data_IF_791518753084
#
_entry.id   IF_791518753084
#
_cell.length_a   1.000
_cell.length_b   1.000
_cell.length_c   1.000
_cell.angle_alpha   90.00
_cell.angle_beta   90.00
_cell.angle_gamma   90.00
#
_symmetry.space_group_name_H-M   'P 1'
#
loop_
_entity.id
_entity.type
_entity.pdbx_description
1 polymer ?
#
# COMPACT_ATOMS: atom_id res chain seq x y z
N UNK A 1 10.17 -21.41 4.41
CA UNK A 1 9.91 -21.62 5.72
C UNK A 1 9.46 -20.94 6.47
N UNK A 2 8.46 -21.25 6.81
CA UNK A 2 7.87 -19.47 7.88
C UNK A 2 8.92 -19.45 9.18
N UNK A 3 9.48 -20.00 9.61
CA UNK A 3 10.60 -20.37 10.79
C UNK A 3 11.82 -19.11 10.51
N UNK A 4 12.51 -19.65 8.99
CA UNK A 4 13.23 -19.00 8.47
C UNK A 4 12.95 -17.41 8.07
N UNK A 5 11.62 -17.14 8.02
CA UNK A 5 11.32 -15.88 7.49
C UNK A 5 10.97 -15.08 8.96
N UNK A 6 10.53 -15.61 9.93
CA UNK A 6 10.97 -15.20 11.42
C UNK A 6 12.06 -14.56 11.32
N UNK A 7 12.80 -15.62 11.48
CA UNK A 7 14.27 -15.62 12.40
C UNK A 7 15.02 -14.70 11.37
N UNK A 8 14.61 -14.02 9.87
CA UNK A 8 15.42 -13.37 9.32
C UNK A 8 15.23 -11.93 9.00
N UNK A 9 13.65 -11.80 9.60
CA UNK A 9 12.83 -10.70 9.06
C UNK A 9 12.85 -9.87 9.93
N UNK A 10 12.31 -10.50 11.43
CA UNK A 10 11.86 -9.82 12.82
C UNK A 10 13.74 -9.31 13.28
N UNK A 11 13.78 -7.69 13.55
CA UNK A 11 14.77 -7.67 14.40
C UNK A 11 14.72 -6.98 15.65
N UNK A 12 13.41 -6.66 16.03
CA UNK A 12 12.83 -6.60 17.63
C UNK A 12 11.76 -6.45 17.58
N UNK A 13 10.87 -6.54 18.89
CA UNK A 13 9.39 -6.27 19.27
C UNK A 13 9.29 -7.29 20.56
N UNK A 14 8.10 -7.04 20.87
CA UNK A 14 7.91 -7.48 21.92
C UNK A 14 6.12 -7.94 21.92
N UNK A 15 5.90 -9.17 22.59
CA UNK A 15 4.86 -10.43 22.27
C UNK A 15 4.16 -10.47 23.32
N UNK A 16 3.01 -9.93 23.70
CA UNK A 16 2.40 -11.26 24.96
C UNK A 16 1.14 -11.57 24.42
N UNK A 17 0.96 -12.76 24.51
CA UNK A 17 -0.21 -13.97 24.17
C UNK A 17 -0.40 -14.80 25.28
N UNK A 18 -1.59 -14.87 25.06
CA UNK A 18 -2.68 -15.74 25.73
C UNK A 18 -2.99 -17.20 24.69
N UNK A 19 -2.90 -18.39 25.06
CA UNK A 19 -2.89 -19.52 24.22
C UNK A 19 -4.08 -20.01 24.89
N UNK A 20 -5.25 -21.17 23.94
CA UNK A 20 -6.07 -22.04 24.99
C UNK A 20 -6.10 -22.90 23.92
N UNK A 21 -6.35 -24.17 24.30
CA UNK A 21 -6.36 -25.23 23.41
C UNK A 21 -7.39 -26.35 24.21
N UNK A 22 -8.36 -26.34 22.95
CA UNK A 22 -9.48 -27.42 22.87
C UNK A 22 -9.46 -28.63 22.70
N UNK A 23 -9.41 -29.77 23.71
CA UNK A 23 -9.19 -31.14 23.24
C UNK A 23 -11.09 -31.85 23.31
N UNK A 24 -11.22 -32.76 22.33
CA UNK A 24 -12.13 -33.29 22.46
C UNK A 24 -12.42 -34.81 23.10
N UNK A 25 -12.70 -35.36 23.29
CA UNK A 25 -13.34 -36.46 24.12
C UNK A 25 -12.27 -37.67 23.99
N UNK A 26 -11.70 -37.68 22.93
CA UNK A 26 -10.35 -39.06 22.78
C UNK A 26 -9.10 -38.24 22.82
N UNK A 27 -9.19 -36.88 23.71
CA UNK A 27 -7.82 -36.08 23.38
C UNK A 27 -7.39 -35.55 22.61
N UNK A 28 -7.54 -35.41 21.09
CA UNK A 28 -6.79 -34.93 20.24
C UNK A 28 -7.59 -33.39 20.19
N UNK A 29 -6.64 -32.69 19.12
CA UNK A 29 -6.61 -31.11 19.40
C UNK A 29 -8.25 -31.09 18.67
N UNK A 30 -8.68 -30.54 19.24
CA UNK A 30 -10.31 -30.55 18.53
C UNK A 30 -10.27 -28.66 18.34
N UNK A 31 -9.82 -28.01 18.62
CA UNK A 31 -9.94 -26.70 18.39
C UNK A 31 -7.92 -25.86 19.48
N UNK A 32 -7.30 -24.59 19.12
CA UNK A 32 -6.77 -23.17 19.54
C UNK A 32 -7.40 -22.03 19.81
N UNK A 33 -7.50 -21.63 20.12
CA UNK A 33 -6.67 -19.76 20.08
C UNK A 33 -6.37 -19.06 20.72
N UNK A 34 -5.68 -18.22 20.09
CA UNK A 34 -4.36 -17.40 20.17
C UNK A 34 -4.94 -16.13 20.14
N UNK A 35 -4.20 -15.07 20.88
CA UNK A 35 -4.71 -13.25 21.53
C UNK A 35 -3.55 -13.18 22.09
N UNK A 36 -3.49 -11.86 21.59
CA UNK A 36 -2.32 -10.49 22.48
C UNK A 36 -2.20 -9.39 21.47
N UNK A 37 -1.24 -9.20 21.81
CA UNK A 37 -0.44 -7.73 21.39
C UNK A 37 1.24 -7.81 20.82
N UNK A 38 1.33 -7.52 19.93
CA UNK A 38 2.78 -7.15 19.40
C UNK A 38 2.86 -5.71 19.74
N UNK A 39 4.25 -5.53 20.00
CA UNK A 39 4.48 -3.85 20.39
C UNK A 39 6.02 -3.58 19.71
N UNK A 40 6.48 -2.18 19.48
CA UNK A 40 7.47 -1.99 18.91
C UNK A 40 8.20 -2.88 17.64
N UNK A 41 7.48 -3.74 17.23
CA UNK A 41 8.32 -4.22 16.26
C UNK A 41 8.71 -4.06 15.05
N UNK A 42 10.35 -3.85 15.21
CA UNK A 42 10.70 -3.62 13.83
C UNK A 42 10.69 -5.40 12.90
N UNK A 43 10.99 -4.74 11.71
CA UNK A 43 10.69 -6.17 10.72
C UNK A 43 10.97 -5.42 9.28
N UNK A 44 11.84 -6.28 8.42
CA UNK A 44 12.41 -6.24 7.06
C UNK A 44 10.79 -6.73 6.34
N UNK A 45 9.65 -5.95 5.43
CA UNK A 45 8.66 -6.69 4.85
C UNK A 45 8.93 -7.15 3.44
N UNK A 46 10.12 -6.40 3.04
CA UNK A 46 10.22 -6.72 1.68
C UNK A 46 11.72 -6.48 1.69
N UNK A 47 12.91 -6.55 0.55
CA UNK A 47 14.18 -6.37 0.46
C UNK A 47 14.31 -4.66 0.60
N UNK A 48 15.45 -4.35 1.55
CA UNK A 48 15.46 -3.30 2.45
C UNK A 48 14.45 -2.41 2.48
N UNK A 49 13.74 -2.65 2.60
CA UNK A 49 11.93 -2.04 3.48
C UNK A 49 11.67 -2.32 5.10
N UNK A 50 11.95 -1.70 5.98
CA UNK A 50 11.95 -1.99 7.07
C UNK A 50 10.12 -1.04 7.71
N UNK A 51 9.77 -1.73 8.27
CA UNK A 51 8.74 -1.08 9.22
C UNK A 51 9.40 -1.34 10.57
N UNK A 52 8.95 0.14 10.73
CA UNK A 52 9.18 -0.22 12.94
C UNK A 52 8.23 0.47 13.39
N UNK A 53 8.15 0.22 15.10
CA UNK A 53 7.16 1.06 15.95
C UNK A 53 5.30 0.28 15.51
N UNK A 54 5.63 -0.90 14.94
CA UNK A 54 4.36 -1.71 14.67
C UNK A 54 4.18 -2.42 15.61
N UNK A 55 2.77 -1.77 15.80
CA UNK A 55 1.72 -2.57 16.78
C UNK A 55 0.77 -2.92 16.35
N UNK A 56 0.32 -4.06 17.26
CA UNK A 56 -0.96 -4.23 16.72
C UNK A 56 -1.57 -5.35 17.65
N UNK A 57 -2.74 -5.65 17.60
CA UNK A 57 -3.84 -6.95 18.25
C UNK A 57 -3.64 -7.93 17.76
N UNK A 58 -4.01 -9.20 17.83
CA UNK A 58 -3.75 -10.16 17.25
C UNK A 58 -5.01 -11.23 17.85
N UNK A 59 -6.02 -12.11 16.94
CA UNK A 59 -6.48 -13.28 17.53
C UNK A 59 -6.27 -14.31 16.42
N UNK A 60 -6.13 -15.06 16.54
CA UNK A 60 -6.11 -16.74 15.96
C UNK A 60 -6.77 -17.69 16.21
N UNK A 61 -7.37 -18.51 15.48
CA UNK A 61 -7.54 -20.02 15.52
C UNK A 61 -7.25 -20.73 14.42
N UNK A 62 -8.09 -21.99 14.20
CA UNK A 62 -7.83 -23.21 13.40
C UNK A 62 -8.41 -22.07 11.70
N UNK A 63 -9.19 -21.28 11.88
CA UNK A 63 -9.60 -20.97 10.81
C UNK A 63 -9.33 -19.77 10.50
N UNK A 64 -9.14 -18.50 11.41
CA UNK A 64 -8.92 -17.24 11.27
C UNK A 64 -7.74 -16.57 11.60
N UNK A 65 -7.25 -15.83 11.19
CA UNK A 65 -6.37 -14.78 11.81
C UNK A 65 -6.49 -13.45 11.24
N UNK A 66 -6.90 -12.68 12.72
CA UNK A 66 -7.14 -11.47 12.87
C UNK A 66 -6.42 -10.86 13.44
N UNK A 67 -6.01 -9.31 13.03
CA UNK A 67 -4.64 -8.30 13.07
C UNK A 67 -6.01 -6.95 13.50
N UNK A 68 -5.44 -6.41 14.17
CA UNK A 68 -6.57 -5.01 14.56
C UNK A 68 -5.58 -3.87 15.12
N UNK A 69 -5.87 -2.57 14.95
CA UNK A 69 -5.27 -1.39 15.49
C UNK A 69 -3.84 -1.08 14.93
N UNK A 70 -3.55 -1.97 13.68
CA UNK A 70 -2.37 -2.11 13.11
C UNK A 70 -1.87 -0.64 12.81
N UNK A 71 -0.64 -0.73 13.68
CA UNK A 71 -0.02 0.88 13.06
C UNK A 71 1.19 0.90 12.88
N UNK A 72 2.44 1.10 11.53
CA UNK A 72 3.32 1.42 11.65
C UNK A 72 4.13 2.63 10.63
N UNK A 73 5.42 2.39 10.94
CA UNK A 73 6.09 3.34 10.78
C UNK A 73 7.17 2.91 9.63
N UNK A 74 7.35 3.42 8.82
CA UNK A 74 8.57 3.14 7.50
C UNK A 74 9.49 4.71 7.15
N UNK A 75 9.93 4.40 6.72
CA UNK A 75 11.23 5.89 6.51
C UNK A 75 10.47 6.88 5.98
N UNK A 76 9.53 6.53 5.15
CA UNK A 76 8.26 7.47 4.29
C UNK A 76 7.71 7.25 3.77
N UNK A 77 6.59 6.47 4.84
CA UNK A 77 5.20 6.37 5.11
C UNK A 77 5.03 5.78 6.60
N UNK A 78 3.96 6.15 6.58
CA UNK A 78 2.94 5.76 8.32
C UNK A 78 1.64 4.64 7.99
N UNK A 79 1.34 3.67 8.65
CA UNK A 79 0.17 2.98 8.01
C UNK A 79 -0.45 3.44 9.69
N UNK A 80 -2.13 3.85 9.94
CA UNK A 80 -2.97 4.35 10.89
C UNK A 80 -3.79 3.51 10.83
N UNK A 81 -4.22 2.66 11.79
CA UNK A 81 -5.52 2.43 11.85
C UNK A 81 -5.86 1.01 10.75
N UNK A 82 -5.35 0.61 11.31
CA UNK A 82 -5.08 -1.15 10.26
C UNK A 82 -6.28 -2.20 11.01
N UNK A 83 -6.52 -2.86 9.84
CA UNK A 83 -7.05 -3.98 9.97
C UNK A 83 -6.68 -4.93 9.08
N UNK A 84 -6.16 -6.42 9.80
CA UNK A 84 -6.40 -7.42 8.73
C UNK A 84 -6.75 -8.75 9.23
N UNK A 85 -7.61 -9.42 8.17
CA UNK A 85 -8.17 -10.95 8.48
C UNK A 85 -7.70 -11.56 7.10
N UNK A 86 -6.84 -12.70 7.81
CA UNK A 86 -7.06 -13.81 7.10
C UNK A 86 -7.51 -14.95 7.27
N UNK A 87 -8.18 -15.29 5.99
CA UNK A 87 -9.33 -16.53 6.31
C UNK A 87 -8.64 -18.34 5.22
N UNK A 88 -8.14 -18.71 6.33
CA UNK A 88 -7.86 -19.96 5.93
C UNK A 88 -8.59 -21.12 6.24
N UNK A 89 -10.10 -21.50 6.08
CA UNK A 89 -11.01 -22.23 6.41
C UNK A 89 -11.28 -23.09 5.06
N UNK A 90 -11.49 -22.48 3.91
CA UNK A 90 -11.53 -22.98 2.67
C UNK A 90 -11.11 -22.94 1.74
N UNK A 91 -10.78 -21.25 1.12
CA UNK A 91 -9.74 -20.86 0.18
C UNK A 91 -8.91 -20.02 0.94
N UNK A 92 -7.72 -19.62 0.77
CA UNK A 92 -7.10 -18.39 1.85
C UNK A 92 -7.44 -17.55 0.77
N UNK A 93 -8.39 -16.36 2.12
CA UNK A 93 -7.81 -14.68 1.40
C UNK A 93 -7.70 -14.29 2.04
N UNK A 94 -7.05 -12.84 1.95
CA UNK A 94 -6.91 -11.63 2.43
C UNK A 94 -7.07 -10.79 2.68
N UNK A 95 -7.99 -10.16 3.63
CA UNK A 95 -8.95 -8.82 3.70
C UNK A 95 -8.10 -7.64 4.62
N UNK A 96 -7.64 -6.77 4.14
CA UNK A 96 -6.96 -5.21 4.94
C UNK A 96 -7.69 -3.95 4.62
N UNK A 97 -8.10 -3.32 5.20
CA UNK A 97 -8.29 -1.77 5.27
C UNK A 97 -7.69 -1.04 6.20
N UNK A 98 -6.83 0.29 5.97
CA UNK A 98 -5.58 0.69 6.74
C UNK A 98 -5.89 2.41 5.99
N UNK A 99 -5.27 3.20 6.94
CA UNK A 99 -5.11 4.39 6.54
C UNK A 99 -3.40 4.63 6.23
N UNK A 100 -2.62 5.34 5.11
CA UNK A 100 -1.98 5.53 5.00
C UNK A 100 -1.15 6.88 4.71
N UNK A 101 -0.33 7.23 5.38
CA UNK A 101 0.32 8.75 5.19
C UNK A 101 1.46 8.38 4.51
N UNK A 102 1.62 9.30 3.25
CA UNK A 102 3.02 8.98 2.29
C UNK A 102 3.80 10.10 2.48
N UNK A 103 4.95 10.25 2.74
CA UNK A 103 6.11 10.97 2.17
C UNK A 103 7.36 10.63 1.87
N UNK A 104 7.41 11.19 -0.07
CA UNK A 104 8.20 10.63 -0.74
C UNK A 104 9.34 12.29 -0.88
N UNK A 105 10.71 12.42 -1.26
CA UNK A 105 11.25 12.70 -1.26
C UNK A 105 12.22 11.97 -2.21
N UNK A 106 13.28 13.39 -2.76
CA UNK A 106 14.66 12.71 -3.74
C UNK A 106 15.25 11.71 -2.44
N UNK A 107 15.65 11.79 -0.93
CA UNK A 107 15.83 10.74 -0.47
C UNK A 107 15.29 9.60 -0.24
N UNK A 108 14.00 9.49 -0.62
CA UNK A 108 13.29 8.33 -0.66
C UNK A 108 13.87 7.15 -1.60
N UNK A 109 15.15 7.38 -2.03
CA UNK A 109 15.16 6.52 -3.26
C UNK A 109 15.05 4.95 -3.29
N UNK A 110 14.95 4.38 -2.04
CA UNK A 110 14.10 2.86 -2.29
C UNK A 110 12.82 2.73 -2.38
N UNK A 111 12.01 3.57 -1.82
CA UNK A 111 10.28 3.81 -2.10
C UNK A 111 10.21 4.06 -3.42
N UNK A 112 11.25 4.83 -4.30
CA UNK A 112 10.81 5.21 -5.70
C UNK A 112 11.06 4.19 -6.65
N UNK A 113 12.49 3.54 -5.81
CA UNK A 113 12.47 1.77 -6.55
C UNK A 113 11.54 0.80 -6.77
N UNK A 114 10.41 0.87 -5.95
CA UNK A 114 9.11 0.06 -6.02
C UNK A 114 8.19 0.53 -6.58
N UNK A 115 8.19 1.92 -7.52
CA UNK A 115 7.58 2.59 -8.63
C UNK A 115 8.45 2.34 -10.14
N UNK A 116 9.32 1.46 -10.27
CA UNK A 116 10.10 1.96 -10.83
C UNK A 116 9.46 2.03 -12.50
N UNK A 117 8.43 1.00 -12.38
CA UNK A 117 7.98 1.02 -13.48
C UNK A 117 7.11 2.15 -14.18
N UNK A 118 6.90 3.09 -13.35
CA UNK A 118 6.23 4.30 -13.03
C UNK A 118 7.69 5.07 -14.47
N UNK A 119 7.39 5.78 -15.55
CA UNK A 119 8.56 6.20 -16.01
C UNK A 119 8.82 7.44 -15.65
N UNK A 120 8.08 8.18 -14.83
CA UNK A 120 9.05 9.54 -14.47
C UNK A 120 8.94 9.03 -12.44
N UNK A 121 9.23 8.36 -12.42
CA UNK A 121 9.52 7.93 -11.00
C UNK A 121 10.94 8.50 -10.41
N UNK A 122 11.76 8.55 -11.68
CA UNK A 122 13.37 8.74 -11.13
C UNK A 122 13.20 10.64 -11.25
N UNK A 123 12.17 11.28 -11.52
CA UNK A 123 11.51 13.03 -11.73
C UNK A 123 10.61 13.50 -10.36
N UNK A 124 10.90 12.34 -9.57
CA UNK A 124 10.08 12.51 -8.18
C UNK A 124 10.76 13.62 -7.41
N UNK A 125 10.35 15.08 -7.20
CA UNK A 125 10.42 15.75 -6.39
C UNK A 125 10.43 15.55 -4.75
N UNK A 126 9.02 15.45 -5.11
CA UNK A 126 8.07 15.06 -3.28
C UNK A 126 6.63 14.96 -4.05
N UNK A 127 6.34 13.79 -2.95
CA UNK A 127 4.81 13.49 -3.17
C UNK A 127 4.07 13.59 -1.86
N UNK A 128 3.23 14.19 -1.16
CA UNK A 128 2.38 13.74 0.08
C UNK A 128 0.81 13.36 -0.51
N UNK A 129 0.95 12.48 0.40
CA UNK A 129 -0.92 11.86 0.31
C UNK A 129 -1.43 11.34 1.67
N UNK A 130 -2.67 11.43 1.78
CA UNK A 130 -3.41 10.80 2.81
C UNK A 130 -4.25 9.80 1.57
N UNK A 131 -4.19 8.20 2.26
CA UNK A 131 -4.83 7.37 1.70
C UNK A 131 -5.80 6.36 2.86
N UNK A 132 -6.40 6.04 2.40
CA UNK A 132 -7.01 5.30 2.75
C UNK A 132 -7.16 3.87 1.84
N UNK A 133 -7.00 2.74 1.97
CA UNK A 133 -6.61 1.81 1.15
C UNK A 133 -7.82 0.21 1.83
N UNK A 134 -7.87 -0.74 0.74
CA UNK A 134 -8.78 -1.64 1.36
C UNK A 134 -8.40 -2.55 0.05
N UNK A 135 -7.64 -3.98 0.58
CA UNK A 135 -7.06 -4.75 -0.14
C UNK A 135 -8.10 -6.34 0.07
N UNK A 136 -7.72 -6.72 -1.12
CA UNK A 136 -8.35 -8.27 -1.04
C UNK A 136 -7.42 -8.94 -2.17
N UNK A 137 -7.10 -10.24 -1.15
CA UNK A 137 -6.12 -11.44 -1.88
C UNK A 137 -6.86 -13.19 -2.23
N UNK A 138 -7.18 -13.29 -2.68
CA UNK A 138 -7.34 -14.79 -2.91
C UNK A 138 -6.08 -15.37 -2.91
N UNK A 139 -5.36 -16.72 -2.37
CA UNK A 139 -5.29 -17.62 -3.15
C UNK A 139 -5.80 -19.20 -3.50
N UNK A 140 -4.80 -19.61 -4.34
CA UNK A 140 -5.28 -20.84 -4.35
C UNK A 140 -4.60 -22.00 -3.52
N UNK A 141 -4.75 -23.03 -3.39
CA UNK A 141 -4.07 -24.08 -2.82
C UNK A 141 -2.95 -24.46 -2.49
N UNK A 142 -2.33 -23.79 -3.69
CA UNK A 142 -0.62 -23.45 -3.70
C UNK A 142 0.03 -22.29 -3.07
N UNK A 143 -0.73 -21.58 -2.44
CA UNK A 143 -0.55 -20.22 -2.01
C UNK A 143 -0.47 -19.09 -3.45
N UNK A 144 -0.73 -19.47 -4.52
CA UNK A 144 -0.09 -18.65 -5.45
C UNK A 144 -1.27 -17.90 -5.62
N UNK A 145 -1.52 -16.05 -5.75
CA UNK A 145 -2.26 -15.54 -6.24
C UNK A 145 -3.24 -15.75 -7.20
N UNK A 146 -4.44 -16.29 -6.90
CA UNK A 146 -5.66 -16.46 -7.34
C UNK A 146 -6.15 -15.00 -8.30
N UNK A 147 -6.38 -13.85 -7.24
CA UNK A 147 -7.02 -12.77 -7.65
C UNK A 147 -6.65 -11.49 -6.55
N UNK A 148 -6.90 -10.77 -6.91
CA UNK A 148 -6.64 -9.33 -6.02
C UNK A 148 -7.55 -8.30 -6.74
N UNK A 149 -7.87 -7.77 -5.58
CA UNK A 149 -8.39 -6.35 -5.48
C UNK A 149 -7.99 -5.11 -4.43
N UNK A 150 -7.15 -4.19 -5.03
CA UNK A 150 -6.59 -3.36 -4.39
C UNK A 150 -7.09 -1.58 -4.70
N UNK A 151 -8.04 -1.26 -3.65
CA UNK A 151 -7.94 0.11 -3.94
C UNK A 151 -7.95 1.30 -3.00
N UNK A 152 -7.71 2.34 -2.98
CA UNK A 152 -7.39 3.80 -2.52
C UNK A 152 -8.56 5.08 -3.02
N UNK A 153 -8.09 5.15 -1.52
CA UNK A 153 -9.50 7.15 -1.92
C UNK A 153 -8.68 7.80 -1.43
N UNK A 154 -8.26 8.80 -1.77
CA UNK A 154 -7.62 10.30 -0.75
C UNK A 154 -7.00 11.17 -1.23
N UNK A 155 -6.18 12.10 -0.80
CA UNK A 155 -5.75 13.11 -0.76
C UNK A 155 -4.23 13.27 -1.15
N UNK A 156 -3.68 13.86 -2.61
CA UNK A 156 -2.68 13.65 -2.33
C UNK A 156 -2.12 15.20 -2.44
N UNK A 157 -1.82 15.91 -1.06
CA UNK A 157 -1.64 17.47 -1.20
C UNK A 157 -0.54 17.81 -1.94
N UNK A 158 0.47 17.27 -1.97
CA UNK A 158 1.84 17.51 -2.87
C UNK A 158 1.90 16.30 -4.09
N UNK A 159 2.11 16.65 -5.23
CA UNK A 159 3.31 16.08 -6.44
C UNK A 159 3.92 16.84 -7.19
N UNK A 160 5.26 16.73 -6.91
CA UNK A 160 6.31 17.60 -8.04
C UNK A 160 6.90 16.79 -8.61
N UNK A 161 7.04 16.64 -10.32
CA UNK A 161 7.77 16.52 -10.69
C UNK A 161 8.95 17.65 -11.35
N UNK A 162 10.00 17.21 -11.17
CA UNK A 162 11.04 17.81 -11.77
C UNK A 162 11.78 17.81 -13.28
N UNK A 163 12.04 17.66 -14.23
CA UNK A 163 12.46 17.30 -15.62
C UNK A 163 14.18 17.97 -15.70
N UNK A 164 15.28 17.20 -15.55
CA UNK A 164 16.70 17.68 -16.01
C UNK A 164 16.58 18.37 -17.43
N UNK A 165 16.34 17.64 -18.38
CA UNK A 165 15.72 17.85 -19.43
C UNK A 165 14.62 18.15 -19.97
N UNK A 166 14.74 19.36 -20.00
CA UNK A 166 13.09 19.87 -20.08
C UNK A 166 12.31 19.74 -21.76
N UNK A 167 11.16 19.40 -21.51
CA UNK A 167 10.33 19.25 -22.64
C UNK A 167 9.52 19.74 -23.36
N UNK A 168 9.55 20.17 -25.01
CA UNK A 168 9.15 21.41 -25.53
C UNK A 168 8.22 21.02 -25.46
N UNK A 169 6.68 21.71 -25.31
CA UNK A 169 5.03 21.28 -25.84
C UNK A 169 4.87 22.49 -26.72
N UNK A 170 4.74 21.62 -28.06
CA UNK A 170 4.49 22.71 -29.24
C UNK A 170 3.32 23.10 -29.29
N UNK A 171 2.39 23.13 -28.17
CA UNK A 171 1.17 23.75 -28.23
C UNK A 171 1.32 25.33 -27.11
N UNK A 172 2.21 24.83 -26.18
CA UNK A 172 2.88 26.44 -25.07
C UNK A 172 3.55 27.22 -25.44
N UNK A 173 4.46 26.71 -26.58
CA UNK A 173 5.38 27.48 -26.67
C UNK A 173 6.96 27.75 -25.56
N UNK A 174 6.22 27.04 -24.32
CA UNK A 174 7.45 27.35 -23.63
C UNK A 174 7.81 25.20 -23.04
N UNK A 175 8.88 25.56 -22.44
CA UNK A 175 10.11 23.98 -21.44
C UNK A 175 9.09 24.29 -20.02
N UNK A 176 8.57 22.86 -20.27
CA UNK A 176 8.39 22.24 -19.01
C UNK A 176 9.37 21.55 -18.42
N UNK A 177 10.00 22.09 -17.43
CA UNK A 177 10.90 21.93 -16.06
C UNK A 177 9.78 21.13 -14.86
N UNK A 178 8.78 21.45 -14.41
CA UNK A 178 8.18 21.41 -13.26
C UNK A 178 7.20 21.15 -13.67
N UNK A 179 6.42 19.74 -13.09
CA UNK A 179 5.03 19.63 -12.91
C UNK A 179 4.72 19.56 -11.59
N UNK A 180 3.81 19.98 -11.12
CA UNK A 180 2.93 20.17 -9.52
C UNK A 180 1.86 19.86 -9.52
N UNK A 181 1.16 18.78 -8.81
CA UNK A 181 0.03 18.54 -8.21
C UNK A 181 -0.46 19.14 -6.59
N UNK A 182 -1.69 19.91 -6.89
CA UNK A 182 -1.67 20.64 -5.67
C UNK A 182 -2.93 20.40 -5.40
N UNK A 183 -3.17 19.67 -3.75
CA UNK A 183 -4.83 19.53 -3.23
C UNK A 183 -5.93 18.67 -4.40
N UNK A 184 -5.29 17.56 -4.81
CA UNK A 184 -5.93 16.80 -5.44
C UNK A 184 -6.61 15.15 -5.12
N UNK A 185 -7.73 15.02 -4.74
CA UNK A 185 -8.45 13.95 -4.92
C UNK A 185 -7.72 13.07 -5.57
N UNK A 186 -7.81 11.98 -5.28
CA UNK A 186 -7.32 10.19 -5.87
C UNK A 186 -8.24 9.20 -5.73
N UNK A 187 -8.73 8.63 -6.49
CA UNK A 187 -9.08 6.88 -6.48
C UNK A 187 -8.83 6.20 -7.53
N UNK A 188 -8.23 5.21 -6.70
CA UNK A 188 -7.48 4.07 -7.57
C UNK A 188 -8.67 2.99 -7.24
N UNK A 189 -8.56 1.83 -8.58
CA UNK A 189 -9.29 0.64 -8.46
C UNK A 189 -7.89 -0.36 -9.21
N UNK A 190 -7.39 -1.31 -8.73
CA UNK A 190 -6.76 -2.25 -9.43
C UNK A 190 -6.59 -3.52 -9.01
N UNK A 191 -7.22 -4.48 -9.66
CA UNK A 191 -7.38 -6.13 -9.82
C UNK A 191 -7.04 -6.41 -11.20
N UNK A 192 -6.96 -8.20 -11.07
CA UNK A 192 -6.39 -9.06 -12.30
C UNK A 192 -7.09 -8.77 -13.37
N UNK A 193 -7.79 -8.18 -13.51
CA UNK A 193 -9.00 -7.65 -15.17
C UNK A 193 -8.50 -6.45 -15.42
N UNK A 194 -8.82 -5.22 -14.16
CA UNK A 194 -8.74 -3.88 -14.97
C UNK A 194 -8.24 -2.93 -13.56
N UNK A 195 -7.43 -1.55 -14.34
CA UNK A 195 -6.78 -0.54 -13.63
C UNK A 195 -7.83 0.26 -13.90
N UNK A 196 -7.88 0.77 -13.14
CA UNK A 196 -8.81 2.69 -12.83
C UNK A 196 -8.01 3.38 -11.78
N UNK A 197 -7.70 4.77 -12.52
CA UNK A 197 -6.98 5.84 -11.88
C UNK A 197 -7.88 6.82 -12.35
N UNK A 198 -8.71 7.84 -10.92
CA UNK A 198 -9.63 9.00 -11.37
C UNK A 198 -8.24 9.96 -10.03
N UNK A 199 -8.15 11.02 -11.10
CA UNK A 199 -7.33 12.36 -10.38
C UNK A 199 -8.10 13.55 -10.64
N UNK A 200 -8.82 14.29 -9.71
CA UNK A 200 -8.97 15.37 -9.53
C UNK A 200 -8.27 16.61 -9.20
N UNK A 201 -8.18 17.61 -9.33
CA UNK A 201 -7.42 19.19 -8.56
C UNK A 201 -6.98 20.22 -9.20
N UNK A 202 -5.42 20.44 -9.03
CA UNK A 202 -5.14 21.08 -9.60
C UNK A 202 -3.82 21.36 -9.80
N UNK A 203 -3.38 21.33 -11.09
CA UNK A 203 -1.82 21.38 -11.49
C UNK A 203 -1.61 22.81 -12.01
N UNK A 204 0.01 22.59 -11.68
CA UNK A 204 0.71 23.82 -12.38
C UNK A 204 2.26 23.64 -13.21
N UNK A 205 2.53 24.25 -14.39
CA UNK A 205 3.55 24.15 -15.29
C UNK A 205 4.19 25.22 -14.29
N UNK A 206 5.88 25.28 -14.26
CA UNK A 206 6.58 25.86 -14.03
C UNK A 206 6.71 27.02 -12.95
N UNK A 207 5.75 26.42 -11.77
CA UNK A 207 4.72 27.24 -10.86
C UNK A 207 4.32 28.24 -11.29
N UNK A 208 3.17 28.28 -12.77
CA UNK A 208 2.05 29.28 -13.08
C UNK A 208 1.01 28.92 -12.38
N UNK A 209 0.45 30.20 -12.35
CA UNK A 209 -1.14 29.69 -11.69
C UNK A 209 -1.55 28.44 -11.81
N UNK A 210 -1.81 28.02 -10.68
CA UNK A 210 -2.59 26.78 -11.10
C UNK A 210 -3.52 26.11 -11.80
N UNK A 211 -4.15 24.96 -12.91
CA UNK A 211 -5.60 24.97 -13.80
C UNK A 211 -6.52 23.62 -12.84
N UNK A 212 -7.17 24.01 -12.90
CA UNK A 212 -8.35 22.87 -12.70
C UNK A 212 -7.86 21.33 -13.72
N UNK A 213 -8.21 20.49 -13.37
CA UNK A 213 -8.27 19.12 -14.25
C UNK A 213 -8.82 18.00 -13.42
N UNK A 214 -9.50 17.53 -14.42
CA UNK A 214 -9.95 15.94 -14.09
C UNK A 214 -9.19 14.95 -15.13
N UNK A 215 -8.52 13.97 -14.57
CA UNK A 215 -7.97 13.05 -15.01
C UNK A 215 -8.77 11.38 -14.98
N UNK A 216 -9.07 11.13 -15.99
CA UNK A 216 -9.84 9.39 -15.62
C UNK A 216 -8.47 8.17 -16.82
N UNK A 217 -8.47 7.18 -16.20
CA UNK A 217 -7.72 6.47 -16.39
C UNK A 217 -8.28 5.23 -16.71
N UNK A 218 -8.49 4.26 -17.69
CA UNK A 218 -9.21 3.04 -17.53
C UNK A 218 -8.23 1.59 -18.68
N UNK A 219 -7.36 1.18 -17.98
CA UNK A 219 -6.72 0.04 -18.16
C UNK A 219 -6.98 -1.02 -18.15
N UNK A 220 -7.11 -2.35 -19.46
CA UNK A 220 -7.69 -3.93 -19.04
C UNK A 220 -6.88 -3.81 -20.18
N UNK A 221 -6.64 -5.65 -20.20
CA UNK A 221 -5.87 -6.18 -21.27
C UNK A 221 -5.77 -6.08 -22.10
N UNK A 222 -6.56 -5.26 -23.10
CA UNK A 222 -6.62 -5.03 -24.45
C UNK A 222 -6.51 -3.01 -24.35
N UNK A 223 -7.37 -2.68 -23.90
CA UNK A 223 -7.83 -1.15 -23.94
C UNK A 223 -6.89 -0.10 -23.42
N UNK A 224 -6.64 1.15 -23.52
CA UNK A 224 -6.31 1.96 -22.42
C UNK A 224 -6.98 3.19 -22.95
N UNK A 225 -7.73 3.34 -22.29
CA UNK A 225 -8.47 4.83 -22.23
C UNK A 225 -7.71 5.76 -21.23
N UNK A 226 -7.03 6.94 -21.76
CA UNK A 226 -7.07 8.13 -20.56
C UNK A 226 -8.06 9.51 -21.20
N UNK A 227 -8.81 10.06 -20.35
CA UNK A 227 -9.58 11.23 -20.15
C UNK A 227 -9.13 12.45 -19.73
N UNK A 228 -8.96 13.36 -20.06
CA UNK A 228 -8.14 14.74 -19.46
C UNK A 228 -9.12 15.69 -20.00
N UNK A 229 -9.45 16.51 -18.68
CA UNK A 229 -10.48 17.62 -18.86
C UNK A 229 -10.11 18.65 -17.71
#
# INVERSE_FOLDING_TARGET
>A
NFTSFLNNKIKKGQLTAEFKIYLDNDNLLENFTASGSVKNLKAEILKDIDIEKTNFDFFTDKTDILLKNISSEGGSFKILDGDLKIDISKEISLRSNFKTKLKLNKQSKKYINLIKDFKYAKNLIGFDADLNNSLIINFDKTYKVKSYNFKNSGEISKFILGFKDPFKNYFLNEEIKHLSLINSQIKTSFNSKKNKIDISGKYSINKDNPLSFNLNSINDKKTSNIEFK
#
